data_IF_742270846105
#
_entry.id   IF_742270846105
#
_cell.length_a   1.000
_cell.length_b   1.000
_cell.length_c   1.000
_cell.angle_alpha   90.00
_cell.angle_beta   90.00
_cell.angle_gamma   90.00
#
_symmetry.space_group_name_H-M   'P 1'
#
loop_
_entity.id
_entity.type
_entity.pdbx_description
1 polymer ?
#
# COMPACT_ATOMS: atom_id res chain seq x y z
N UNK A 1 -10.64 2.22 -14.45
CA UNK A 1 -11.01 2.43 -15.91
C UNK A 1 -10.96 1.39 -16.80
N UNK A 2 -11.97 1.18 -17.50
CA UNK A 2 -12.92 0.16 -18.42
C UNK A 2 -12.00 0.44 -19.28
N UNK A 3 -10.86 -0.72 -19.33
CA UNK A 3 -10.00 -0.85 -21.03
C UNK A 3 -10.90 -1.12 -21.95
N UNK A 4 -12.02 -2.41 -21.63
CA UNK A 4 -12.47 -2.84 -22.91
C UNK A 4 -13.61 -1.62 -23.74
N UNK A 5 -13.35 -0.57 -23.36
CA UNK A 5 -13.95 0.25 -23.69
C UNK A 5 -13.12 0.82 -25.04
N UNK A 6 -12.17 1.05 -24.60
CA UNK A 6 -10.68 1.57 -25.61
C UNK A 6 -10.90 0.27 -26.74
N UNK A 7 -10.55 -1.14 -26.32
CA UNK A 7 -10.21 -2.12 -27.35
C UNK A 7 -11.86 -2.58 -27.95
N UNK A 8 -13.36 -2.33 -27.47
CA UNK A 8 -14.25 -1.87 -28.29
C UNK A 8 -13.89 -0.59 -29.67
N UNK A 9 -13.72 0.37 -28.81
CA UNK A 9 -13.56 1.58 -30.18
C UNK A 9 -12.40 1.11 -31.08
N UNK A 10 -11.33 0.59 -30.61
CA UNK A 10 -10.42 0.10 -31.99
C UNK A 10 -11.20 -1.07 -32.73
N UNK A 11 -11.69 -1.88 -32.03
CA UNK A 11 -12.72 -2.76 -33.21
C UNK A 11 -13.94 -2.21 -33.98
N UNK A 12 -14.58 -1.24 -33.73
CA UNK A 12 -15.35 -0.41 -34.33
C UNK A 12 -15.23 0.45 -35.28
N UNK A 13 -14.26 1.08 -35.16
CA UNK A 13 -13.02 1.47 -36.15
C UNK A 13 -12.80 1.23 -37.41
N UNK A 14 -12.25 -0.06 -36.68
CA UNK A 14 -11.38 -1.18 -37.58
C UNK A 14 -12.72 -1.25 -38.83
N UNK A 15 -13.84 -1.83 -38.11
CA UNK A 15 -14.96 -1.96 -39.00
C UNK A 15 -15.67 -0.93 -39.89
N UNK A 16 -15.66 0.63 -39.42
CA UNK A 16 -15.94 1.22 -40.11
C UNK A 16 -14.93 1.64 -41.17
N UNK A 17 -13.45 1.33 -41.16
CA UNK A 17 -12.40 1.38 -42.43
C UNK A 17 -12.55 0.59 -43.56
N UNK A 18 -12.85 -0.71 -42.50
CA UNK A 18 -13.52 -2.12 -43.87
C UNK A 18 -14.66 -2.16 -44.62
N UNK A 19 -15.62 -0.96 -44.10
CA UNK A 19 -17.36 -0.79 -44.39
C UNK A 19 -17.24 -1.25 -46.27
N UNK A 20 -16.03 0.32 -46.72
CA UNK A 20 -16.30 0.43 -47.96
C UNK A 20 -15.27 -0.77 -48.88
N UNK A 21 -15.18 -1.73 -48.41
CA UNK A 21 -14.62 -2.61 -48.96
C UNK A 21 -15.39 -3.96 -49.53
N UNK A 22 -15.01 -5.53 -49.96
CA UNK A 22 -15.86 -6.47 -50.12
C UNK A 22 -16.06 -6.96 -48.69
N UNK A 23 -17.08 -8.31 -49.13
CA UNK A 23 -17.26 -9.47 -47.93
C UNK A 23 -16.51 -9.55 -47.44
N UNK A 24 -15.11 -10.01 -48.03
CA UNK A 24 -13.58 -10.56 -47.42
C UNK A 24 -13.40 -10.06 -46.47
N UNK A 25 -13.45 -7.93 -46.95
CA UNK A 25 -12.67 -6.98 -45.81
C UNK A 25 -13.10 -7.21 -45.02
N UNK A 26 -14.56 -6.67 -44.74
CA UNK A 26 -14.71 -6.93 -43.97
C UNK A 26 -14.80 -8.03 -43.03
N UNK A 27 -15.16 -9.12 -43.32
CA UNK A 27 -15.00 -10.73 -41.87
C UNK A 27 -13.47 -10.66 -41.51
N UNK A 28 -12.57 -10.44 -42.50
CA UNK A 28 -10.84 -10.15 -41.92
C UNK A 28 -10.52 -8.70 -40.91
N UNK A 29 -11.76 -8.03 -41.10
CA UNK A 29 -11.24 -6.34 -40.28
C UNK A 29 -12.13 -6.96 -39.10
N UNK A 30 -12.99 -8.18 -39.14
CA UNK A 30 -13.92 -7.93 -37.82
C UNK A 30 -12.70 -9.54 -36.96
N UNK A 31 -13.05 -10.51 -37.55
CA UNK A 31 -11.93 -11.42 -37.11
C UNK A 31 -10.31 -10.71 -36.57
N UNK A 32 -9.76 -9.75 -37.31
CA UNK A 32 -8.46 -9.18 -36.79
C UNK A 32 -8.70 -8.66 -35.78
N UNK A 33 -9.76 -8.08 -35.54
CA UNK A 33 -10.43 -7.09 -34.70
C UNK A 33 -10.55 -7.59 -33.18
N UNK A 34 -11.56 -8.71 -33.28
CA UNK A 34 -11.62 -9.75 -32.22
C UNK A 34 -10.24 -10.40 -31.64
N UNK A 35 -9.07 -10.67 -32.52
CA UNK A 35 -7.78 -11.51 -32.46
C UNK A 35 -7.34 -10.33 -31.95
N UNK A 36 -6.93 -9.11 -32.26
CA UNK A 36 -6.28 -8.14 -31.49
C UNK A 36 -6.76 -7.79 -30.10
N UNK A 37 -8.07 -7.36 -29.50
CA UNK A 37 -8.69 -7.16 -28.44
C UNK A 37 -7.94 -7.60 -27.42
N UNK A 38 -7.02 -8.82 -27.03
CA UNK A 38 -6.81 -9.28 -25.95
C UNK A 38 -4.85 -8.03 -25.89
N UNK A 39 -4.28 -8.39 -27.32
CA UNK A 39 -3.12 -7.72 -27.30
C UNK A 39 -2.91 -6.27 -26.98
N UNK A 40 -4.06 -5.51 -27.45
CA UNK A 40 -4.53 -4.11 -27.48
C UNK A 40 -4.71 -3.90 -26.09
N UNK A 41 -5.12 -4.40 -25.14
CA UNK A 41 -6.08 -4.51 -23.59
C UNK A 41 -4.25 -4.02 -22.58
N UNK A 42 -3.22 -5.32 -23.31
CA UNK A 42 -2.15 -5.55 -22.76
C UNK A 42 -1.21 -4.09 -22.76
N UNK A 43 -1.37 -4.18 -24.23
CA UNK A 43 -0.73 -2.75 -24.55
C UNK A 43 -0.89 -1.29 -23.76
N UNK A 44 -2.10 -1.07 -23.60
CA UNK A 44 -2.48 -0.16 -22.91
C UNK A 44 -2.50 -0.07 -21.44
N UNK A 45 -2.40 -1.66 -21.03
CA UNK A 45 -2.22 -1.73 -19.23
C UNK A 45 -0.45 -0.82 -19.02
N UNK A 46 0.04 -1.59 -20.20
CA UNK A 46 2.09 -1.86 -19.92
C UNK A 46 1.70 -0.41 -19.92
N UNK A 47 1.69 0.65 -21.04
CA UNK A 47 1.31 1.67 -21.20
C UNK A 47 1.13 3.19 -20.39
N UNK A 48 -0.13 2.35 -19.96
CA UNK A 48 -0.38 2.89 -18.24
C UNK A 48 0.37 2.60 -17.03
N UNK A 49 1.03 1.65 -16.94
CA UNK A 49 2.34 1.12 -15.86
C UNK A 49 3.39 2.58 -16.36
N UNK A 50 3.99 2.19 -17.36
CA UNK A 50 4.94 3.44 -17.92
C UNK A 50 5.08 4.99 -17.26
N UNK A 51 3.43 5.47 -17.41
CA UNK A 51 3.19 6.26 -17.03
C UNK A 51 2.92 6.55 -15.43
N UNK A 52 2.56 5.21 -15.10
CA UNK A 52 2.30 5.60 -13.74
C UNK A 52 4.12 5.41 -12.90
N UNK A 53 4.69 5.09 -13.53
CA UNK A 53 5.89 4.85 -12.75
C UNK A 53 6.42 6.82 -13.46
N UNK A 54 6.18 7.32 -14.52
CA UNK A 54 7.12 9.12 -14.74
C UNK A 54 6.10 9.10 -13.61
N UNK A 55 4.63 9.03 -13.43
CA UNK A 55 4.26 9.93 -12.31
C UNK A 55 4.63 9.64 -11.17
N UNK A 56 4.99 8.74 -10.90
CA UNK A 56 5.89 7.76 -9.51
C UNK A 56 7.26 8.98 -8.97
N UNK A 57 8.22 9.18 -10.07
CA UNK A 57 9.02 10.14 -10.29
C UNK A 57 8.98 11.48 -10.06
N UNK A 58 7.56 11.89 -10.20
CA UNK A 58 7.52 13.55 -9.78
C UNK A 58 6.55 13.70 -9.04
N UNK A 59 6.22 12.97 -7.86
CA UNK A 59 5.33 13.02 -7.14
C UNK A 59 5.66 12.86 -5.78
N UNK A 60 6.58 13.82 -4.87
CA UNK A 60 7.83 13.68 -3.53
C UNK A 60 6.57 12.81 -2.50
N UNK A 61 6.87 11.80 -1.81
CA UNK A 61 6.51 11.12 -0.92
C UNK A 61 5.26 10.21 -1.07
N UNK A 62 5.26 10.19 -2.30
CA UNK A 62 4.03 9.48 -2.90
C UNK A 62 4.85 8.08 -4.13
N UNK A 63 4.06 7.38 -4.35
CA UNK A 63 4.04 6.34 -5.56
C UNK A 63 2.61 5.85 -6.00
N UNK A 64 2.73 5.97 -7.00
CA UNK A 64 0.94 6.14 -8.36
C UNK A 64 1.66 4.26 -8.83
N UNK A 65 0.57 3.28 -8.74
CA UNK A 65 1.11 1.74 -9.34
C UNK A 65 -0.64 1.39 -9.86
N UNK A 66 -0.17 0.63 -10.66
CA UNK A 66 -1.50 0.39 -11.51
C UNK A 66 -1.72 -0.47 -11.23
N UNK A 67 -3.48 -1.26 -10.80
CA UNK A 67 -3.54 -2.53 -10.27
C UNK A 67 -5.10 -2.93 -11.60
N UNK A 68 -4.74 -4.20 -11.74
CA UNK A 68 -6.15 -4.44 -12.32
C UNK A 68 -7.00 -5.14 -11.44
N UNK A 69 -8.52 -4.46 -11.44
CA UNK A 69 -9.63 -4.92 -11.01
C UNK A 69 -10.88 -5.52 -12.15
N UNK A 70 -10.64 -6.61 -12.31
CA UNK A 70 -11.24 -7.51 -13.23
C UNK A 70 -10.99 -7.08 -14.79
N UNK A 71 -11.88 -6.08 -15.32
CA UNK A 71 -11.80 -5.33 -16.63
C UNK A 71 -10.97 -4.31 -16.51
N UNK A 72 -10.90 -3.46 -15.03
CA UNK A 72 -10.21 -1.94 -15.02
C UNK A 72 -8.89 -2.22 -14.67
N UNK A 73 -8.32 -0.97 -15.48
CA UNK A 73 -7.20 -0.14 -14.68
C UNK A 73 -7.77 0.71 -13.49
N UNK A 74 -7.11 0.81 -12.72
CA UNK A 74 -7.30 1.69 -11.30
C UNK A 74 -6.30 2.09 -10.69
N UNK A 75 -5.40 2.79 -10.30
CA UNK A 75 -4.41 3.99 -10.03
C UNK A 75 -4.52 3.39 -8.75
N UNK A 76 -3.70 3.25 -7.68
CA UNK A 76 -3.40 3.25 -6.20
C UNK A 76 -2.22 4.34 -5.61
N UNK A 77 -2.58 4.52 -4.82
CA UNK A 77 -1.22 5.83 -4.54
C UNK A 77 -1.06 5.56 -3.21
N UNK A 78 0.50 5.11 -2.95
CA UNK A 78 0.94 4.43 -1.42
C UNK A 78 1.73 6.34 -1.23
N UNK A 79 1.17 6.48 -0.24
CA UNK A 79 1.78 7.65 0.63
C UNK A 79 3.30 6.78 1.55
N UNK A 80 4.41 7.07 1.32
CA UNK A 80 5.70 7.32 1.25
C UNK A 80 5.83 8.20 2.94
N UNK A 81 5.55 7.89 3.79
CA UNK A 81 5.94 8.53 4.77
C UNK A 81 7.38 8.47 5.03
N UNK A 82 7.82 10.16 5.17
CA UNK A 82 8.73 10.64 4.38
C UNK A 82 9.89 9.84 4.97
N UNK A 83 10.95 9.18 4.03
CA UNK A 83 12.13 8.42 4.74
C UNK A 83 12.80 9.76 5.07
N UNK A 84 13.15 10.38 6.34
CA UNK A 84 14.05 11.29 6.61
C UNK A 84 15.53 10.91 5.95
N UNK A 85 16.55 11.37 5.53
CA UNK A 85 17.93 10.59 5.18
C UNK A 85 18.18 10.24 6.66
N UNK A 86 19.33 8.84 5.99
CA UNK A 86 19.84 7.94 7.25
C UNK A 86 20.77 9.05 8.07
N UNK A 87 20.08 9.75 8.67
CA UNK A 87 21.08 10.68 9.86
C UNK A 87 21.56 9.85 11.05
N UNK A 88 22.66 10.40 10.66
CA UNK A 88 24.00 9.71 11.55
C UNK A 88 23.42 9.71 12.73
N UNK A 89 22.89 8.66 13.88
CA UNK A 89 23.58 8.13 15.45
C UNK A 89 22.84 10.07 16.00
N UNK A 90 21.79 9.92 16.17
CA UNK A 90 20.95 11.01 17.01
C UNK A 90 20.18 10.84 17.81
N UNK A 91 20.04 10.29 18.91
CA UNK A 91 19.92 9.92 20.48
C UNK A 91 18.37 11.00 20.53
N UNK A 92 17.57 10.32 20.67
CA UNK A 92 16.32 9.79 21.36
C UNK A 92 15.58 11.29 22.29
N UNK A 93 14.34 11.40 21.97
CA UNK A 93 13.50 11.85 22.99
C UNK A 93 11.61 11.67 23.14
N UNK A 94 11.40 12.18 24.25
CA UNK A 94 10.51 11.06 24.50
C UNK A 94 9.08 11.45 24.09
N UNK A 95 7.90 10.69 24.82
CA UNK A 95 6.57 10.86 25.31
C UNK A 95 5.83 11.00 24.02
N UNK A 96 4.66 10.81 23.19
CA UNK A 96 3.55 10.62 24.21
C UNK A 96 2.36 9.80 23.69
N UNK A 97 1.77 8.88 24.49
CA UNK A 97 0.28 8.06 24.59
C UNK A 97 0.06 7.68 25.68
N UNK A 98 -0.72 8.16 26.20
CA UNK A 98 -1.05 7.46 27.95
C UNK A 98 -2.05 6.36 27.88
N UNK A 99 -2.49 5.49 29.00
CA UNK A 99 -3.54 4.81 29.71
C UNK A 99 -4.80 4.91 29.95
N UNK A 100 -5.47 4.95 29.57
CA UNK A 100 -7.12 5.49 29.54
C UNK A 100 -6.91 5.83 31.59
N UNK A 101 -7.40 6.93 32.15
CA UNK A 101 -7.54 7.38 32.90
C UNK A 101 -8.03 8.89 33.03
N UNK A 102 -6.94 9.55 32.74
CA UNK A 102 -6.32 10.73 33.48
C UNK A 102 -5.33 11.79 33.24
N UNK A 103 -4.68 11.35 31.51
CA UNK A 103 -3.93 12.13 31.22
C UNK A 103 -4.26 12.57 29.40
N UNK A 104 -4.09 13.86 29.47
CA UNK A 104 -4.53 14.48 27.87
C UNK A 104 -3.27 14.58 26.98
N UNK A 105 -2.67 13.56 26.99
CA UNK A 105 -1.35 13.22 25.73
C UNK A 105 -2.38 12.76 24.46
N UNK A 106 -1.22 13.57 23.38
CA UNK A 106 -0.96 12.96 22.04
C UNK A 106 -0.67 11.80 22.15
N UNK A 107 -1.11 10.59 20.67
CA UNK A 107 -0.15 9.09 20.40
C UNK A 107 0.55 9.32 19.57
N UNK A 108 1.78 9.00 19.87
CA UNK A 108 2.58 8.22 18.84
C UNK A 108 2.78 6.88 18.41
N UNK A 109 2.60 6.49 17.20
CA UNK A 109 2.58 5.11 16.67
C UNK A 109 4.14 4.96 16.13
N UNK A 110 4.24 3.27 16.96
CA UNK A 110 5.45 2.69 16.92
C UNK A 110 5.07 1.38 16.52
N UNK A 111 6.05 1.08 15.29
CA UNK A 111 5.56 -0.04 14.98
C UNK A 111 7.44 -1.08 15.41
N UNK A 112 6.76 -2.09 16.38
CA UNK A 112 7.91 -2.65 16.80
C UNK A 112 8.52 -3.81 16.01
N UNK A 113 9.47 -4.69 15.66
CA UNK A 113 9.57 -5.87 15.33
C UNK A 113 10.27 -6.45 16.08
N UNK A 114 10.08 -7.70 16.64
CA UNK A 114 10.38 -9.06 17.97
C UNK A 114 10.83 -10.19 17.37
N UNK A 115 11.35 -11.15 17.62
CA UNK A 115 11.58 -12.46 17.46
C UNK A 115 10.62 -13.25 17.42
N UNK A 116 9.64 -13.74 16.81
CA UNK A 116 8.56 -14.84 17.32
C UNK A 116 8.35 -15.55 18.50
N UNK A 117 9.08 -16.17 18.86
CA UNK A 117 9.04 -16.96 20.56
C UNK A 117 9.05 -15.49 21.39
N UNK A 118 9.67 -13.94 20.97
CA UNK A 118 9.29 -13.38 21.93
C UNK A 118 7.10 -12.96 22.00
N UNK A 119 6.73 -12.82 20.81
CA UNK A 119 5.91 -12.26 20.67
C UNK A 119 4.51 -13.47 20.96
N UNK A 120 5.26 -14.91 20.61
CA UNK A 120 4.16 -15.88 21.45
C UNK A 120 4.19 -15.93 22.85
N UNK A 121 4.88 -15.34 23.40
CA UNK A 121 4.97 -15.30 25.02
C UNK A 121 4.47 -13.84 25.74
N UNK A 122 4.48 -13.14 24.67
CA UNK A 122 3.85 -12.23 25.22
C UNK A 122 1.95 -11.73 25.05
N UNK A 123 2.09 -12.85 23.91
CA UNK A 123 0.64 -13.08 23.50
C UNK A 123 -0.19 -13.76 24.98
N UNK A 124 0.65 -14.84 24.62
CA UNK A 124 0.26 -15.89 26.03
C UNK A 124 0.15 -15.68 27.54
N UNK A 125 0.92 -14.00 27.83
CA UNK A 125 0.52 -13.28 28.73
C UNK A 125 -0.49 -12.40 29.07
N UNK A 126 -0.69 -11.57 27.68
CA UNK A 126 -1.64 -10.63 27.86
C UNK A 126 -2.96 -11.81 27.56
N UNK A 127 -3.44 -12.72 27.29
CA UNK A 127 -4.46 -13.99 27.20
C UNK A 127 -4.37 -14.36 28.82
N UNK A 128 -3.51 -14.51 29.53
CA UNK A 128 -3.50 -14.92 31.02
C UNK A 128 -4.10 -13.53 32.05
N UNK A 129 -3.53 -12.58 31.16
CA UNK A 129 -3.96 -10.95 31.81
C UNK A 129 -5.51 -10.53 31.47
N UNK A 130 -6.22 -11.39 30.53
CA UNK A 130 -7.47 -11.07 29.97
C UNK A 130 -7.46 -9.45 29.00
N UNK A 131 -6.30 -8.92 28.67
CA UNK A 131 -5.74 -7.77 27.65
C UNK A 131 -5.45 -8.15 26.54
N UNK A 132 -5.41 -6.92 25.87
CA UNK A 132 -4.94 -6.74 24.53
C UNK A 132 -3.82 -6.76 24.32
N UNK A 133 -2.64 -7.67 23.57
CA UNK A 133 -1.21 -7.80 23.23
C UNK A 133 -0.68 -6.28 23.51
N UNK A 134 -1.16 -5.39 22.81
CA UNK A 134 -0.67 -3.89 22.93
C UNK A 134 -0.53 -3.16 24.20
N UNK A 135 -2.18 -3.14 24.78
CA UNK A 135 -2.02 -3.08 26.61
C UNK A 135 -1.02 -4.00 27.06
N UNK A 136 -0.90 -5.08 27.16
CA UNK A 136 0.10 -6.17 28.14
C UNK A 136 1.49 -5.31 27.84
N UNK A 137 1.95 -5.07 26.57
CA UNK A 137 3.40 -4.57 26.36
C UNK A 137 3.57 -3.11 26.63
N UNK A 138 2.46 -1.72 26.41
CA UNK A 138 2.33 -0.85 27.10
C UNK A 138 2.26 -0.54 29.09
N UNK A 139 1.83 -1.60 29.52
CA UNK A 139 2.06 -2.17 30.99
C UNK A 139 3.33 -2.94 31.48
N UNK A 140 3.79 -3.54 30.94
CA UNK A 140 5.60 -4.44 30.50
C UNK A 140 6.30 -3.47 30.40
N UNK A 141 6.10 -2.25 29.85
CA UNK A 141 7.09 -0.90 29.50
C UNK A 141 7.05 -0.38 30.44
N UNK A 142 6.13 0.05 31.08
CA UNK A 142 6.08 0.94 32.44
C UNK A 142 6.21 0.67 33.60
N UNK A 143 6.16 -1.01 33.68
CA UNK A 143 6.51 -1.25 34.62
C UNK A 143 8.10 -1.53 34.62
N UNK A 144 9.03 -1.69 33.95
CA UNK A 144 10.55 -1.65 33.72
C UNK A 144 11.14 -0.45 33.93
N UNK A 145 10.62 0.54 33.53
CA UNK A 145 11.28 2.55 33.55
C UNK A 145 10.41 2.71 35.27
N UNK A 146 9.62 2.09 35.73
CA UNK A 146 9.23 2.31 37.35
C UNK A 146 10.72 1.67 37.73
N UNK A 147 10.75 0.28 37.79
CA UNK A 147 12.11 -0.67 38.80
C UNK A 147 13.43 0.53 37.89
N UNK A 148 13.40 0.56 36.86
CA UNK A 148 14.82 1.40 36.44
C UNK A 148 14.60 2.60 37.58
N UNK A 149 13.93 3.74 37.09
CA UNK A 149 13.93 4.48 38.12
C UNK A 149 14.57 4.20 39.04
N UNK A 150 13.38 3.37 40.18
CA UNK A 150 13.98 2.95 41.45
C UNK A 150 15.33 2.65 41.75
N UNK A 151 15.82 1.62 40.65
CA UNK A 151 17.56 1.17 40.93
C UNK A 151 18.36 2.57 40.50
N UNK A 152 17.80 3.38 40.43
CA UNK A 152 18.92 5.02 39.82
C UNK A 152 18.51 5.63 41.15
N UNK A 153 18.38 5.73 41.94
CA UNK A 153 17.93 6.53 43.07
C UNK A 153 19.48 5.65 44.12
N UNK A 154 20.69 6.23 44.05
CA UNK A 154 21.03 5.69 45.46
C UNK A 154 20.89 6.73 46.65
N UNK A 155 21.46 6.41 47.57
CA UNK A 155 21.37 7.57 49.06
C UNK A 155 22.34 8.33 49.16
#
# INVERSE_FOLDING_TARGET
MELDKYTSALRADLLAAAALGDDHTRKTADSLGAAAQASARLMLLQALSDFADEISEQLDGHTVHLRLAGTDAVADVTAHAAQAPPEAEQQIGPEDYPTMDDVTGEMRRVTLRMVEHVKERAEEAASMNGVSLNSWLSQAVQGALRDQMRKERPY
#
